data_IF_234475657160
#
_entry.id   IF_234475657160
#
_cell.length_a   1.000
_cell.length_b   1.000
_cell.length_c   1.000
_cell.angle_alpha   90.00
_cell.angle_beta   90.00
_cell.angle_gamma   90.00
#
_symmetry.space_group_name_H-M   'P 1'
#
loop_
_entity.id
_entity.type
_entity.pdbx_description
1 polymer ?
#
# COMPACT_ATOMS: atom_id res chain seq x y z
N UNK A 1 11.31 -24.21 -1.42
CA UNK A 1 10.67 -23.27 -2.60
C UNK A 1 9.51 -22.22 -1.76
N UNK A 2 10.05 -22.06 -0.72
CA UNK A 2 9.38 -20.93 0.34
C UNK A 2 10.33 -19.60 0.47
N UNK A 3 11.50 -19.64 0.24
CA UNK A 3 12.32 -18.25 0.50
C UNK A 3 11.93 -17.02 -0.67
N UNK A 4 11.57 -17.23 -1.68
CA UNK A 4 11.34 -16.31 -2.58
C UNK A 4 10.25 -15.31 -2.23
N UNK A 5 9.08 -15.75 -1.81
CA UNK A 5 7.96 -15.18 -1.64
C UNK A 5 8.20 -14.96 0.22
N UNK A 6 8.56 -14.94 1.18
CA UNK A 6 8.72 -14.80 2.10
C UNK A 6 9.84 -13.54 2.36
N UNK A 7 10.75 -13.38 1.09
CA UNK A 7 12.12 -12.34 0.99
C UNK A 7 11.05 -11.34 0.11
N UNK A 8 10.08 -11.72 -0.81
CA UNK A 8 9.34 -10.58 -1.05
C UNK A 8 8.63 -10.11 -0.43
N UNK A 9 8.10 -10.81 1.10
CA UNK A 9 6.97 -10.22 2.10
C UNK A 9 8.16 -9.32 2.60
N UNK A 10 9.08 -9.64 3.22
CA UNK A 10 10.24 -8.67 4.00
C UNK A 10 10.22 -7.46 3.45
N UNK A 11 10.77 -7.79 1.72
CA UNK A 11 10.76 -6.41 1.00
C UNK A 11 9.66 -5.65 1.30
N UNK A 12 8.41 -5.89 0.65
CA UNK A 12 7.01 -5.62 0.92
C UNK A 12 7.26 -4.36 2.61
N UNK A 13 7.28 -5.16 3.01
CA UNK A 13 7.39 -4.61 4.56
C UNK A 13 8.58 -3.45 5.03
N UNK A 14 9.42 -3.61 4.89
CA UNK A 14 10.67 -2.72 4.37
C UNK A 14 10.10 -1.36 3.80
N UNK A 15 9.76 -1.71 2.78
CA UNK A 15 9.55 -0.57 1.85
C UNK A 15 8.26 0.61 2.30
N UNK A 16 7.37 -0.31 3.22
CA UNK A 16 6.38 0.05 3.95
C UNK A 16 6.64 0.95 4.98
N UNK A 17 7.76 0.88 5.63
CA UNK A 17 8.25 1.15 6.51
C UNK A 17 8.71 2.27 5.90
N UNK A 18 9.59 3.05 5.08
CA UNK A 18 10.24 3.80 4.58
C UNK A 18 8.96 4.72 3.81
N UNK A 19 7.67 4.25 3.26
CA UNK A 19 7.19 5.46 3.28
C UNK A 19 6.68 5.73 4.80
N UNK A 20 6.34 5.23 5.79
CA UNK A 20 5.78 5.72 6.44
C UNK A 20 7.02 7.09 6.90
N UNK A 21 8.21 6.62 7.12
CA UNK A 21 9.22 7.94 7.38
C UNK A 21 9.07 8.73 6.60
N UNK A 22 8.99 8.40 5.41
CA UNK A 22 8.69 9.92 3.88
C UNK A 22 7.68 10.40 4.33
N UNK A 23 6.49 9.97 4.88
CA UNK A 23 5.24 10.78 5.23
C UNK A 23 5.33 11.41 6.40
N UNK A 24 5.98 10.56 7.68
CA UNK A 24 6.38 11.79 8.63
C UNK A 24 6.83 12.90 8.29
N UNK A 25 8.15 12.91 7.30
CA UNK A 25 9.05 14.23 6.82
C UNK A 25 7.87 14.51 6.22
N UNK A 26 7.03 14.46 5.99
CA UNK A 26 6.06 15.42 4.75
C UNK A 26 5.04 15.94 6.12
N UNK A 27 4.80 15.53 7.19
CA UNK A 27 4.16 16.27 7.99
C UNK A 27 2.88 15.28 8.24
N UNK A 28 2.94 14.09 7.75
CA UNK A 28 1.59 13.19 8.07
C UNK A 28 2.59 11.53 8.74
N UNK A 29 2.71 11.54 10.55
CA UNK A 29 3.03 10.77 11.14
C UNK A 29 2.17 9.71 10.70
N UNK A 30 1.85 8.80 10.15
CA UNK A 30 0.76 7.82 10.31
C UNK A 30 1.44 6.86 11.71
N UNK A 31 1.13 7.04 12.56
CA UNK A 31 1.53 5.97 13.68
C UNK A 31 0.40 5.06 14.03
N UNK A 32 -0.71 5.01 13.69
CA UNK A 32 -1.88 3.86 13.66
C UNK A 32 -0.67 2.57 12.80
N UNK A 33 -0.48 3.16 11.69
CA UNK A 33 -0.14 2.17 10.44
C UNK A 33 1.11 1.71 11.02
N UNK A 34 1.92 2.47 11.41
CA UNK A 34 2.93 1.68 12.11
C UNK A 34 3.28 1.09 12.80
N UNK A 35 2.04 1.29 13.74
CA UNK A 35 1.76 -0.18 14.98
C UNK A 35 1.48 -1.22 14.16
N UNK A 36 0.54 -1.16 13.38
CA UNK A 36 0.16 -2.42 12.51
C UNK A 36 0.91 -3.00 11.92
N UNK A 37 1.78 -2.29 11.27
CA UNK A 37 3.32 -3.04 10.68
C UNK A 37 4.07 -3.76 11.39
N UNK A 38 4.03 -3.34 13.01
CA UNK A 38 5.05 -3.88 13.78
C UNK A 38 4.11 -5.36 14.10
N UNK A 39 3.44 -5.29 14.29
CA UNK A 39 2.23 -6.26 15.01
C UNK A 39 2.27 -7.24 14.05
N UNK A 40 1.36 -7.08 12.79
CA UNK A 40 1.35 -7.82 11.72
C UNK A 40 1.99 -8.17 10.78
N UNK A 41 2.86 -7.24 9.94
CA UNK A 41 3.92 -6.82 9.26
C UNK A 41 2.91 -6.80 7.96
N UNK A 42 3.60 -6.35 6.95
CA UNK A 42 3.63 -5.64 5.86
C UNK A 42 2.08 -6.57 5.06
N UNK A 43 2.46 -7.20 4.83
CA UNK A 43 1.13 -8.38 4.17
C UNK A 43 -0.01 -8.65 4.99
N UNK A 44 0.09 -8.92 6.00
CA UNK A 44 -1.08 -8.94 6.98
C UNK A 44 -2.24 -7.84 7.53
N UNK A 45 -0.86 -6.86 7.35
CA UNK A 45 -1.37 -5.36 7.66
C UNK A 45 -2.04 -4.24 6.31
N UNK A 46 -1.65 -4.91 5.01
CA UNK A 46 -2.43 -4.47 4.24
C UNK A 46 -3.71 -5.45 3.69
N UNK A 47 -3.38 -6.64 3.67
CA UNK A 47 -5.00 -7.02 3.63
C UNK A 47 -5.86 -6.78 4.35
N UNK A 48 -5.81 -6.69 6.08
CA UNK A 48 -6.51 -6.06 6.95
C UNK A 48 -7.34 -4.26 6.73
N UNK A 49 -6.77 -3.71 5.85
CA UNK A 49 -6.89 -2.32 5.38
C UNK A 49 -7.24 -1.89 4.37
N UNK A 50 -7.34 -2.85 3.45
CA UNK A 50 -7.49 -3.02 2.42
C UNK A 50 -9.24 -3.78 2.23
N UNK A 51 -9.20 -5.25 2.71
CA UNK A 51 -10.74 -5.57 3.01
C UNK A 51 -11.68 -5.08 3.75
N UNK A 52 -11.32 -3.77 4.65
CA UNK A 52 -12.15 -2.75 5.16
C UNK A 52 -13.07 -2.52 4.79
N UNK A 53 -15.00 -2.51 5.57
CA UNK A 53 -15.43 -1.97 4.83
C UNK A 53 -15.56 -0.70 4.39
N UNK A 54 -14.91 0.33 4.73
CA UNK A 54 -15.00 1.65 4.78
C UNK A 54 -13.27 1.77 4.25
N UNK A 55 -13.35 2.90 3.60
CA UNK A 55 -12.01 3.81 3.29
C UNK A 55 -11.29 4.14 5.20
N UNK A 56 -9.71 3.89 5.09
CA UNK A 56 -9.24 3.77 6.55
C UNK A 56 -8.76 5.85 6.56
N UNK A 57 -9.68 6.04 7.56
CA UNK A 57 -9.28 7.93 7.64
C UNK A 57 -8.17 8.38 7.15
N UNK A 58 -7.12 6.96 7.11
CA UNK A 58 -5.83 7.40 6.55
C UNK A 58 -5.58 7.74 5.51
N UNK A 59 -6.24 6.79 4.68
CA UNK A 59 -6.75 6.72 3.00
C UNK A 59 -7.17 8.52 2.73
N UNK A 60 -8.31 8.56 3.17
CA UNK A 60 -8.68 9.55 2.79
C UNK A 60 -7.48 11.15 3.23
N UNK A 61 -6.85 10.82 4.28
CA UNK A 61 -5.89 12.16 4.32
C UNK A 61 -4.77 11.59 3.73
N UNK A 62 -4.79 11.08 2.42
CA UNK A 62 -3.47 11.03 1.57
C UNK A 62 -4.40 11.56 0.43
N UNK A 63 -5.34 11.22 0.08
CA UNK A 63 -5.83 12.20 -0.89
C UNK A 63 -6.14 13.51 -0.66
N UNK A 64 -6.16 13.84 0.46
CA UNK A 64 -6.08 15.44 0.71
C UNK A 64 -4.55 15.79 0.42
N UNK A 65 -4.09 15.22 0.99
CA UNK A 65 -2.04 15.53 0.93
C UNK A 65 -1.87 15.70 -0.89
N UNK A 66 -2.82 14.84 -1.43
CA UNK A 66 -2.37 13.99 -2.81
C UNK A 66 -1.37 13.32 -3.00
N UNK A 67 -1.39 12.33 -1.97
CA UNK A 67 -0.06 11.50 -1.68
C UNK A 67 -0.64 9.65 -1.82
N UNK A 68 -1.77 9.39 -2.59
CA UNK A 68 -2.37 8.27 -2.79
C UNK A 68 -1.65 7.24 -3.39
N UNK A 69 -0.58 7.78 -4.34
CA UNK A 69 0.38 7.15 -4.65
C UNK A 69 1.56 6.39 -3.64
N UNK A 70 1.18 7.00 -2.49
CA UNK A 70 1.65 6.42 -1.01
C UNK A 70 1.14 5.12 -0.42
N UNK A 71 -0.46 5.38 -0.75
CA UNK A 71 -1.21 4.62 -0.21
C UNK A 71 -0.62 2.85 0.15
N UNK A 72 -1.10 2.21 0.79
CA UNK A 72 -1.01 0.33 1.02
C UNK A 72 -1.94 0.09 -0.28
N UNK A 73 -3.26 0.72 -0.60
CA UNK A 73 -3.73 0.05 -1.71
C UNK A 73 -3.01 0.21 -3.02
N UNK A 74 -2.58 1.43 -3.50
CA UNK A 74 -1.31 1.10 -4.62
C UNK A 74 -0.60 0.51 -4.64
N UNK A 75 0.28 0.45 -3.11
CA UNK A 75 1.44 -0.93 -3.06
C UNK A 75 1.36 -2.49 -3.69
N UNK A 76 -0.08 -2.50 -3.05
CA UNK A 76 -0.77 -4.11 -3.24
C UNK A 76 -1.06 -3.97 -4.30
N UNK A 77 -0.89 -2.82 -5.52
CA UNK A 77 -1.50 -3.20 -6.72
C UNK A 77 -0.10 -3.19 -7.77
N UNK A 78 0.89 -2.85 -7.39
CA UNK A 78 2.85 -3.01 -7.62
C UNK A 78 2.71 -4.54 -8.48
N UNK A 79 3.14 -4.15 -10.09
CA UNK A 79 3.30 -5.81 -10.37
C UNK A 79 4.45 -6.64 -9.58
N UNK A 80 5.25 -6.17 -8.85
CA UNK A 80 6.27 -6.62 -8.58
C UNK A 80 6.11 -7.69 -7.01
N UNK A 81 4.85 -6.86 -6.47
CA UNK A 81 4.22 -7.32 -5.01
C UNK A 81 2.95 -8.38 -5.58
N UNK A 82 2.19 -8.50 -6.82
CA UNK A 82 1.47 -9.41 -7.40
C UNK A 82 1.37 -10.77 -6.73
N UNK A 83 2.36 -11.45 -6.27
CA UNK A 83 2.01 -13.15 -6.20
C UNK A 83 1.98 -12.82 -4.07
N UNK A 84 1.82 -11.36 -3.67
CA UNK A 84 1.74 -11.34 -2.58
C UNK A 84 0.47 -11.94 -1.95
N UNK A 85 -0.75 -11.06 -2.85
CA UNK A 85 -1.67 -10.62 -2.88
C UNK A 85 -2.80 -11.28 -3.50
N UNK A 86 -4.23 -12.32 -3.13
CA UNK A 86 -4.67 -12.28 -3.77
C UNK A 86 -5.57 -11.81 -4.75
N UNK A 87 -6.49 -12.41 -5.41
CA UNK A 87 -7.43 -10.97 -6.76
C UNK A 87 -8.25 -10.15 -5.60
N UNK A 88 -9.17 -10.61 -4.75
CA UNK A 88 -10.26 -10.06 -3.63
C UNK A 88 -9.59 -8.61 -3.05
N UNK A 89 -8.29 -8.83 -2.59
CA UNK A 89 -7.55 -8.07 -2.17
C UNK A 89 -7.37 -6.85 -2.89
N UNK A 90 -6.55 -7.17 -4.02
CA UNK A 90 -6.09 -6.14 -5.36
C UNK A 90 -7.13 -5.28 -5.97
N UNK A 91 -8.67 -6.25 -6.38
CA UNK A 91 -10.01 -5.39 -6.78
C UNK A 91 -10.54 -4.60 -5.54
N UNK A 92 -10.43 -5.03 -4.60
CA UNK A 92 -10.58 -3.68 -3.31
C UNK A 92 -9.75 -3.05 -3.17
N UNK A 93 -8.42 -3.01 -3.74
CA UNK A 93 -7.71 -1.81 -3.55
C UNK A 93 -7.92 -0.96 -4.34
N UNK A 94 -8.25 -1.56 -6.13
CA UNK A 94 -8.55 -0.67 -7.08
C UNK A 94 -9.51 0.29 -7.15
N UNK A 95 -10.44 -0.64 -6.80
CA UNK A 95 -11.91 0.21 -6.34
C UNK A 95 -11.94 1.29 -5.49
N UNK A 96 -10.68 1.29 -4.35
CA UNK A 96 -11.35 1.97 -3.36
C UNK A 96 -10.26 3.26 -3.84
N UNK A 97 -9.22 3.07 -4.90
CA UNK A 97 -8.19 4.43 -5.39
C UNK A 97 -9.19 4.93 -6.42
N UNK A 98 -10.05 4.07 -7.31
CA UNK A 98 -10.83 4.83 -8.00
C UNK A 98 -11.50 5.34 -7.30
N UNK A 99 -12.52 5.34 -6.26
CA UNK A 99 -13.58 6.25 -5.36
C UNK A 99 -13.07 7.15 -5.37
N UNK A 100 -11.89 7.35 -4.65
CA UNK A 100 -11.27 8.41 -4.67
C UNK A 100 -10.69 9.48 -5.84
N UNK A 101 -10.96 8.92 -7.03
CA UNK A 101 -10.85 9.60 -8.30
C UNK A 101 -9.41 9.83 -8.84
N UNK A 102 -8.73 8.27 -7.72
CA UNK A 102 -7.13 8.23 -8.75
C UNK A 102 -7.16 7.75 -9.45
N UNK A 103 -6.17 7.68 -10.96
CA UNK A 103 -5.65 7.19 -12.12
C UNK A 103 -4.74 6.10 -11.11
N UNK A 104 -5.58 4.82 -10.95
CA UNK A 104 -4.34 3.91 -10.76
C UNK A 104 -3.54 3.19 -11.80
N UNK A 105 -4.19 3.50 -12.73
CA UNK A 105 -3.38 3.24 -14.60
C UNK A 105 -2.08 3.58 -14.95
N UNK A 106 -2.66 4.93 -14.85
CA UNK A 106 -1.10 6.10 -15.19
C UNK A 106 0.19 5.60 -13.74
N UNK A 107 -0.76 5.41 -12.79
CA UNK A 107 0.03 5.44 -11.82
C UNK A 107 1.23 3.98 -11.81
N UNK A 108 0.36 2.59 -11.78
CA UNK A 108 1.19 1.43 -12.20
C UNK A 108 1.91 1.48 -13.66
N UNK A 109 1.51 2.22 -14.79
CA UNK A 109 2.91 2.49 -15.88
C UNK A 109 4.20 3.36 -15.41
N UNK A 110 3.02 4.44 -14.70
CA UNK A 110 4.67 5.52 -14.29
C UNK A 110 5.60 4.61 -13.27
N UNK A 111 5.13 3.96 -12.44
CA UNK A 111 6.19 3.04 -11.68
C UNK A 111 6.31 1.97 -11.99
N UNK A 112 6.11 1.25 -13.08
CA UNK A 112 6.44 0.41 -14.14
C UNK A 112 7.71 1.17 -14.96
N UNK A 113 7.77 2.10 -15.47
CA UNK A 113 8.77 2.56 -15.65
C UNK A 113 9.97 3.13 -15.45
N UNK A 114 9.82 3.41 -13.89
CA UNK A 114 10.23 3.79 -13.16
C UNK A 114 10.55 2.76 -11.87
N UNK A 115 10.30 1.77 -12.48
CA UNK A 115 10.53 0.68 -11.28
C UNK A 115 11.81 -0.08 -10.97
N UNK A 116 11.48 -0.66 -9.77
CA UNK A 116 12.78 -0.68 -8.45
C UNK A 116 14.59 -1.13 -9.57
#
# INVERSE_FOLDING_TARGET
>A
MSTDREELARRFTAELHQGVDTLAALGYPARRFELMLREYKGVETARKLVLSDNASDGLWRLKQMGKLDMSVEMWVLLPWYEELFDEAVRDRAYRKLRAMDFDVDAEIRRRTNTAP
#
